data_IF_938232385370
#
_entry.id   IF_938232385370
#
_cell.length_a   1.000
_cell.length_b   1.000
_cell.length_c   1.000
_cell.angle_alpha   90.00
_cell.angle_beta   90.00
_cell.angle_gamma   90.00
#
_symmetry.space_group_name_H-M   'P 1'
#
loop_
_entity.id
_entity.type
_entity.pdbx_description
1 polymer ?
#
# COMPACT_ATOMS: atom_id res chain seq x y z
N UNK A 1 26.04 -17.82 59.74
CA UNK A 1 24.42 -18.20 59.28
C UNK A 1 23.64 -17.01 59.22
N UNK A 2 22.95 -16.92 58.16
CA UNK A 2 22.19 -15.71 58.21
C UNK A 2 20.58 -16.40 57.69
N UNK A 3 19.78 -15.93 58.53
CA UNK A 3 18.77 -16.31 58.21
C UNK A 3 17.50 -15.08 58.11
N UNK A 4 17.27 -14.80 57.05
CA UNK A 4 15.61 -13.71 56.20
C UNK A 4 15.57 -14.36 54.71
N UNK A 5 14.23 -15.62 54.71
CA UNK A 5 12.97 -15.54 55.24
C UNK A 5 12.37 -15.60 53.29
N UNK A 6 11.92 -15.96 53.11
CA UNK A 6 10.99 -16.26 51.94
C UNK A 6 9.48 -16.01 51.94
N UNK A 7 10.04 -14.44 51.03
CA UNK A 7 8.80 -13.64 50.77
C UNK A 7 8.56 -13.57 49.07
N UNK A 8 9.40 -14.60 48.21
CA UNK A 8 9.35 -14.12 46.70
C UNK A 8 8.60 -14.57 46.17
N UNK A 9 7.17 -15.63 46.86
CA UNK A 9 6.88 -16.84 45.42
C UNK A 9 5.10 -16.37 45.59
N UNK A 10 4.54 -15.95 46.53
CA UNK A 10 3.08 -15.85 46.75
C UNK A 10 2.90 -14.40 45.81
N UNK A 11 3.31 -13.31 46.07
CA UNK A 11 2.62 -12.16 45.61
C UNK A 11 2.68 -11.89 44.17
N UNK A 12 3.27 -12.83 43.30
CA UNK A 12 3.41 -12.63 41.66
C UNK A 12 1.67 -13.24 41.16
N UNK A 13 1.32 -13.91 41.96
CA UNK A 13 -0.24 -14.70 41.16
C UNK A 13 -1.71 -13.61 41.33
N UNK A 14 -1.58 -12.80 41.70
CA UNK A 14 -2.62 -11.89 41.91
C UNK A 14 -2.54 -10.52 41.32
N UNK A 15 -1.77 -10.30 40.83
CA UNK A 15 -1.17 -9.15 39.65
C UNK A 15 -1.64 -9.52 38.58
N UNK A 16 -1.99 -10.78 37.85
CA UNK A 16 -2.16 -11.15 36.69
C UNK A 16 -3.97 -11.57 36.52
N UNK A 17 -4.78 -11.27 37.04
CA UNK A 17 -6.13 -11.12 37.14
C UNK A 17 -6.77 -9.90 36.61
N UNK A 18 -6.14 -8.57 36.43
CA UNK A 18 -6.70 -7.41 36.68
C UNK A 18 -6.43 -6.81 34.95
N UNK A 19 -5.69 -7.00 34.14
CA UNK A 19 -5.44 -6.00 32.99
C UNK A 19 -5.81 -7.08 32.05
N UNK A 20 -6.53 -8.33 31.90
CA UNK A 20 -7.22 -9.18 31.02
C UNK A 20 -8.34 -8.39 30.53
N UNK A 21 -8.46 -7.46 30.21
CA UNK A 21 -9.66 -6.54 30.54
C UNK A 21 -9.59 -5.36 29.62
N UNK A 22 -8.69 -4.54 28.65
CA UNK A 22 -8.73 -3.85 28.14
C UNK A 22 -9.81 -4.16 26.53
N UNK A 23 -11.25 -4.21 26.89
CA UNK A 23 -11.91 -4.08 25.54
C UNK A 23 -11.33 -3.11 24.75
N UNK A 24 -10.19 -3.73 24.21
CA UNK A 24 -9.87 -3.64 22.69
C UNK A 24 -11.13 -4.44 21.77
N UNK A 25 -12.01 -3.12 21.13
CA UNK A 25 -13.20 -3.16 20.13
C UNK A 25 -12.27 -3.62 18.82
N UNK A 26 -12.76 -4.47 17.99
CA UNK A 26 -11.88 -5.16 17.36
C UNK A 26 -12.25 -3.74 16.29
N UNK A 27 -11.16 -2.84 15.50
CA UNK A 27 -11.09 -2.07 14.51
C UNK A 27 -12.46 -2.46 13.36
N UNK A 28 -13.15 -1.47 13.77
CA UNK A 28 -14.08 -1.52 12.53
C UNK A 28 -13.15 -1.16 11.41
N UNK A 29 -13.23 -1.35 10.53
CA UNK A 29 -12.58 -1.11 9.29
C UNK A 29 -13.90 0.00 9.02
N UNK A 30 -13.22 1.22 8.06
CA UNK A 30 -14.57 2.15 7.73
C UNK A 30 -15.01 1.56 6.24
N UNK A 31 -16.10 2.07 5.76
CA UNK A 31 -16.61 1.71 4.64
C UNK A 31 -15.50 1.83 3.40
N UNK A 32 -15.37 1.42 3.07
CA UNK A 32 -13.85 1.06 1.34
C UNK A 32 -15.00 1.74 0.45
N UNK A 33 -14.62 3.55 0.44
CA UNK A 33 -15.09 4.09 -0.98
C UNK A 33 -13.93 3.47 -2.18
N UNK A 34 -14.52 2.14 -2.92
CA UNK A 34 -13.29 2.18 -3.96
C UNK A 34 -13.70 3.56 -4.99
N UNK A 35 -12.33 3.43 -5.13
CA UNK A 35 -11.82 4.87 -6.17
C UNK A 35 -10.89 3.88 -7.44
N UNK A 36 -11.39 3.80 -8.27
CA UNK A 36 -11.25 3.62 -9.54
C UNK A 36 -11.31 4.48 -10.10
N UNK A 37 -9.28 4.76 -10.53
CA UNK A 37 -9.32 5.83 -11.68
C UNK A 37 -9.04 5.24 -12.92
N UNK A 38 -10.31 5.32 -13.37
CA UNK A 38 -10.37 5.00 -14.58
C UNK A 38 -9.88 6.30 -15.79
N UNK A 39 -8.54 6.66 -15.82
CA UNK A 39 -7.88 7.34 -16.84
C UNK A 39 -7.19 6.96 -17.92
N UNK A 40 -7.72 6.08 -18.61
CA UNK A 40 -6.54 5.70 -19.56
C UNK A 40 -5.71 6.67 -20.58
N UNK A 41 -5.30 7.37 -19.78
CA UNK A 41 -4.35 8.53 -20.29
C UNK A 41 -3.41 8.79 -19.32
N UNK A 42 -2.14 9.06 -19.22
CA UNK A 42 -1.39 9.78 -18.64
C UNK A 42 -1.03 10.68 -18.80
N UNK A 43 -0.68 12.03 -17.83
CA UNK A 43 0.10 13.08 -18.07
C UNK A 43 1.48 13.32 -17.93
N UNK A 44 2.30 14.29 -18.91
CA UNK A 44 3.63 13.99 -17.91
C UNK A 44 3.63 15.76 -18.40
N UNK A 45 3.44 15.97 -17.17
CA UNK A 45 3.53 17.76 -17.20
C UNK A 45 4.83 18.36 -16.61
N UNK A 46 5.34 19.34 -16.95
CA UNK A 46 6.49 20.27 -16.63
C UNK A 46 5.81 21.72 -16.41
N UNK A 47 5.70 21.94 -15.38
CA UNK A 47 5.40 22.82 -14.74
C UNK A 47 6.53 24.48 -15.06
N UNK A 48 7.49 24.19 -15.32
CA UNK A 48 8.27 25.44 -15.46
C UNK A 48 8.49 25.93 -16.92
N UNK A 49 8.22 25.28 -17.87
CA UNK A 49 8.02 25.16 -19.36
C UNK A 49 6.16 25.02 -19.79
N UNK A 50 5.56 24.79 -19.05
CA UNK A 50 3.86 25.12 -18.85
C UNK A 50 3.69 24.18 -20.46
N UNK A 51 4.66 23.03 -20.05
CA UNK A 51 4.32 22.08 -21.32
C UNK A 51 3.89 20.82 -20.76
N UNK A 52 2.36 20.29 -21.61
CA UNK A 52 2.31 18.86 -21.33
C UNK A 52 1.96 18.12 -22.44
N UNK A 53 2.47 16.28 -22.08
CA UNK A 53 2.53 15.73 -22.68
C UNK A 53 1.60 14.37 -22.59
N UNK A 54 0.38 14.02 -23.29
CA UNK A 54 -0.85 13.38 -23.04
C UNK A 54 -0.51 11.51 -23.47
N UNK A 55 -0.43 10.07 -23.27
CA UNK A 55 -0.15 9.42 -23.86
C UNK A 55 -1.10 8.36 -23.33
N UNK A 56 -1.72 7.53 -24.28
CA UNK A 56 -2.26 6.53 -23.50
C UNK A 56 -1.80 5.31 -22.33
N UNK A 57 -2.54 5.36 -21.90
CA UNK A 57 -2.37 3.95 -20.74
C UNK A 57 -2.86 2.83 -21.07
N UNK A 58 -1.80 1.65 -21.99
CA UNK A 58 -2.26 0.30 -22.04
C UNK A 58 -3.50 -0.34 -20.80
N UNK A 59 -2.50 0.18 -19.59
CA UNK A 59 -2.89 -0.61 -18.45
C UNK A 59 -3.96 0.19 -17.53
N UNK A 60 -4.97 -0.68 -17.64
CA UNK A 60 -6.80 -0.21 -16.98
C UNK A 60 -6.94 -0.53 -15.54
N UNK A 61 -5.64 -1.11 -14.67
CA UNK A 61 -6.23 -0.97 -12.93
C UNK A 61 -4.54 -1.33 -12.37
N UNK A 62 -4.04 -0.21 -11.39
CA UNK A 62 -3.18 -0.63 -10.97
C UNK A 62 -3.93 -0.60 -9.57
N UNK A 63 -3.67 -1.79 -8.58
CA UNK A 63 -4.50 -1.88 -7.15
C UNK A 63 -3.23 -1.03 -5.99
N UNK A 64 -3.63 -0.24 -6.19
CA UNK A 64 -3.08 0.26 -4.91
C UNK A 64 -4.12 -0.60 -3.53
N UNK A 65 -5.08 -1.23 -3.74
CA UNK A 65 -5.77 -2.30 -3.17
C UNK A 65 -5.41 -3.51 -3.31
N UNK A 66 -5.24 -4.34 -2.13
CA UNK A 66 -5.06 -5.81 -2.21
C UNK A 66 -5.97 -6.59 -3.43
N UNK A 67 -5.06 -7.04 -4.23
CA UNK A 67 -6.01 -7.64 -5.12
C UNK A 67 -7.02 -8.81 -4.12
N UNK A 68 -8.12 -8.87 -5.13
CA UNK A 68 -8.80 -10.51 -4.23
C UNK A 68 -8.39 -11.12 -4.25
N UNK A 69 -7.79 -11.86 -5.04
CA UNK A 69 -6.68 -13.70 -5.41
C UNK A 69 -5.67 -13.36 -4.58
N UNK A 70 -5.39 -11.97 -4.07
CA UNK A 70 -4.08 -11.74 -2.73
C UNK A 70 -4.21 -13.01 -1.97
N UNK A 71 -2.85 -14.06 -1.96
CA UNK A 71 -2.45 -14.74 -0.55
C UNK A 71 -1.88 -13.80 0.71
N UNK A 72 -2.47 -14.35 1.88
CA UNK A 72 -2.02 -13.94 2.66
C UNK A 72 -0.61 -14.21 3.31
N UNK A 73 0.24 -13.89 3.86
CA UNK A 73 1.51 -14.34 3.84
C UNK A 73 1.83 -14.07 5.83
N UNK A 74 1.33 -13.23 5.97
CA UNK A 74 1.77 -13.23 7.51
C UNK A 74 1.21 -11.55 8.00
N UNK A 75 1.40 -11.49 9.65
CA UNK A 75 0.54 -10.38 10.06
C UNK A 75 2.15 -10.16 11.00
N UNK A 76 2.59 -9.02 11.22
CA UNK A 76 4.06 -8.45 11.80
C UNK A 76 3.41 -7.16 12.91
N UNK A 77 4.83 -6.90 13.15
CA UNK A 77 4.42 -5.47 14.22
C UNK A 77 5.57 -4.68 13.84
N UNK A 78 5.50 -3.82 13.22
CA UNK A 78 6.59 -2.76 12.92
C UNK A 78 6.64 -1.95 13.83
N UNK A 79 8.40 -2.04 14.48
CA UNK A 79 8.92 -0.97 16.09
C UNK A 79 8.86 -2.42 16.84
N UNK A 80 8.90 -1.91 18.25
CA UNK A 80 9.03 -3.00 19.46
C UNK A 80 7.68 -3.31 19.48
N UNK A 81 7.31 -4.62 19.91
CA UNK A 81 6.03 -5.11 20.91
C UNK A 81 6.44 -4.35 21.73
N UNK A 82 7.45 -4.20 22.92
CA UNK A 82 7.17 -4.07 24.05
C UNK A 82 7.38 -2.61 24.46
N UNK A 83 6.87 -1.84 23.23
CA UNK A 83 6.54 -0.56 23.40
C UNK A 83 5.70 -0.45 22.31
N UNK A 84 4.47 -0.41 23.56
CA UNK A 84 3.33 -0.05 23.02
C UNK A 84 2.78 1.48 22.38
N UNK A 85 2.25 2.06 21.43
CA UNK A 85 1.85 2.92 20.77
C UNK A 85 3.25 3.34 19.84
N UNK A 86 3.87 3.15 19.58
CA UNK A 86 4.96 3.17 18.84
C UNK A 86 5.58 2.57 17.70
N UNK A 87 4.88 1.60 17.70
CA UNK A 87 4.75 0.44 16.73
C UNK A 87 3.40 0.34 15.54
N UNK A 88 3.12 -0.32 14.44
CA UNK A 88 2.26 -0.37 13.25
C UNK A 88 2.03 -2.01 13.40
N UNK A 89 0.71 -2.28 13.66
CA UNK A 89 0.55 -3.80 13.79
C UNK A 89 0.06 -3.81 12.19
N UNK A 90 0.78 -4.95 10.93
CA UNK A 90 0.60 -4.49 9.61
C UNK A 90 0.46 -6.32 8.94
N UNK A 91 -0.59 -6.53 8.04
CA UNK A 91 -0.66 -7.69 7.24
C UNK A 91 0.55 -7.54 6.06
N UNK A 92 1.13 -8.65 5.50
CA UNK A 92 1.39 -8.85 4.32
C UNK A 92 0.84 -9.83 3.69
N UNK A 93 1.08 -9.60 2.06
CA UNK A 93 0.44 -10.00 1.10
C UNK A 93 1.32 -10.40 0.36
N UNK A 94 1.04 -11.75 -0.77
CA UNK A 94 1.78 -11.42 -1.90
C UNK A 94 0.94 -12.38 -3.17
N UNK A 95 1.50 -11.91 -4.20
CA UNK A 95 0.50 -12.77 -5.37
C UNK A 95 1.21 -12.41 -6.67
N UNK A 96 0.76 -13.46 -7.95
CA UNK A 96 1.39 -12.94 -9.08
C UNK A 96 0.62 -11.67 -9.80
N UNK A 97 1.55 -11.11 -10.59
CA UNK A 97 0.72 -10.20 -11.77
C UNK A 97 0.62 -11.14 -12.51
N UNK A 98 -0.84 -11.22 -13.02
CA UNK A 98 -1.52 -12.24 -13.99
C UNK A 98 -1.87 -11.05 -14.71
N UNK A 99 -1.12 -10.91 -15.95
CA UNK A 99 -1.11 -10.52 -17.35
C UNK A 99 -2.36 -10.44 -17.75
N UNK A 100 -3.32 -9.74 -17.86
CA UNK A 100 -4.63 -9.71 -18.71
C UNK A 100 -4.44 -9.74 -19.78
N UNK A 101 -3.37 -9.42 -20.31
CA UNK A 101 -2.87 -9.25 -21.91
C UNK A 101 -1.95 -10.86 -22.39
N UNK A 102 -2.48 -11.02 -23.18
CA UNK A 102 -1.92 -12.73 -23.89
C UNK A 102 -1.00 -12.34 -24.46
N UNK A 103 -0.08 -11.30 -24.15
CA UNK A 103 1.22 -11.30 -25.45
C UNK A 103 2.29 -10.65 -24.88
N UNK A 104 2.18 -10.48 -23.11
CA UNK A 104 3.79 -10.38 -22.30
C UNK A 104 3.54 -11.55 -21.08
N UNK A 105 4.29 -12.42 -21.38
CA UNK A 105 4.90 -13.57 -20.88
C UNK A 105 5.96 -13.47 -19.80
N UNK A 106 5.81 -12.18 -18.83
CA UNK A 106 6.53 -11.77 -17.75
C UNK A 106 6.00 -12.10 -16.78
N UNK A 107 5.45 -13.07 -15.89
CA UNK A 107 4.81 -13.41 -14.56
C UNK A 107 5.46 -12.58 -13.28
N UNK A 108 5.56 -10.97 -13.50
CA UNK A 108 5.77 -10.66 -12.46
C UNK A 108 5.40 -11.01 -10.65
N UNK A 109 5.95 -10.96 -9.85
CA UNK A 109 5.26 -10.86 -8.51
C UNK A 109 5.20 -9.59 -7.66
N UNK A 110 4.40 -9.39 -7.01
CA UNK A 110 3.71 -8.44 -5.61
C UNK A 110 3.99 -9.04 -4.41
N UNK A 111 4.65 -8.15 -3.78
CA UNK A 111 4.01 -8.02 -2.00
C UNK A 111 3.62 -6.89 -1.52
N UNK A 112 3.25 -6.87 -0.53
CA UNK A 112 2.14 -5.57 0.15
C UNK A 112 1.95 -5.36 1.39
N UNK A 113 2.70 -4.95 2.16
CA UNK A 113 1.85 -4.76 3.65
C UNK A 113 0.74 -3.22 3.28
N UNK A 114 -0.30 -4.00 4.18
CA UNK A 114 -1.68 -3.43 4.47
C UNK A 114 -1.52 -2.96 6.15
N UNK A 115 -2.04 -2.16 6.89
CA UNK A 115 -2.17 -1.60 8.34
C UNK A 115 -3.35 -3.10 8.42
N UNK A 116 -3.16 -3.59 9.24
CA UNK A 116 -4.19 -4.93 10.18
C UNK A 116 -5.36 -3.99 10.28
N UNK A 117 -5.51 -2.75 10.62
CA UNK A 117 -6.96 -1.95 11.08
C UNK A 117 -7.28 -0.57 9.79
N UNK A 118 -8.39 -0.96 9.27
CA UNK A 118 -8.43 0.03 7.80
C UNK A 118 -7.54 -0.14 6.71
N UNK A 119 -6.66 -1.42 6.65
CA UNK A 119 -6.05 -2.02 5.31
C UNK A 119 -5.71 -0.51 4.51
N UNK A 120 -5.27 0.21 5.04
CA UNK A 120 -4.25 1.30 4.62
C UNK A 120 -2.83 0.70 4.11
N UNK A 121 -2.70 0.95 2.91
CA UNK A 121 -0.94 0.28 2.56
C UNK A 121 -0.11 0.83 2.76
N UNK A 122 0.74 0.59 3.28
CA UNK A 122 1.89 0.60 4.00
C UNK A 122 3.18 0.61 3.15
N UNK A 123 3.41 -0.23 1.89
CA UNK A 123 4.22 -0.82 1.14
C UNK A 123 3.98 -1.79 -0.03
N UNK A 124 4.11 -1.20 -1.33
CA UNK A 124 4.31 -2.16 -2.45
C UNK A 124 5.36 -2.54 -3.00
N UNK A 125 5.69 -3.82 -3.31
CA UNK A 125 7.28 -4.09 -3.95
C UNK A 125 6.54 -5.00 -5.06
N UNK A 126 7.09 -4.68 -6.47
CA UNK A 126 6.25 -5.22 -7.78
C UNK A 126 8.11 -5.50 -8.17
N UNK A 127 8.20 -7.14 -8.29
CA UNK A 127 8.99 -7.58 -8.72
C UNK A 127 8.90 -7.86 -10.54
N UNK A 128 9.76 -7.50 -10.96
CA UNK A 128 10.08 -7.91 -12.40
C UNK A 128 11.47 -9.06 -12.71
N UNK A 129 11.73 -9.52 -14.18
CA UNK A 129 12.92 -10.23 -14.13
C UNK A 129 14.09 -9.22 -14.04
N UNK A 130 14.00 -7.98 -14.41
CA UNK A 130 14.61 -6.93 -15.17
C UNK A 130 14.54 -6.04 -13.48
N UNK A 131 14.06 -5.78 -13.01
CA UNK A 131 13.77 -4.16 -11.87
C UNK A 131 12.61 -4.92 -10.83
N UNK A 132 13.02 -3.76 -9.80
CA UNK A 132 12.14 -3.92 -8.48
C UNK A 132 11.65 -2.34 -8.63
N UNK A 133 10.09 -2.54 -8.21
CA UNK A 133 9.57 -1.47 -7.90
C UNK A 133 9.22 -1.79 -6.67
N UNK A 134 9.68 -0.16 -5.96
CA UNK A 134 9.36 -0.44 -4.16
C UNK A 134 8.64 1.02 -3.64
N UNK A 135 7.23 0.79 -3.83
CA UNK A 135 6.65 2.45 -3.01
C UNK A 135 6.27 2.05 -1.41
N UNK A 136 6.50 3.12 -1.07
CA UNK A 136 6.38 3.18 0.19
C UNK A 136 5.53 4.63 0.26
N UNK A 137 4.50 4.30 1.21
CA UNK A 137 3.51 5.54 2.15
C UNK A 137 3.91 6.34 2.69
N UNK A 138 3.42 7.28 3.27
CA UNK A 138 3.57 7.80 4.90
C UNK A 138 2.85 9.07 4.43
N UNK A 139 2.42 9.21 5.55
CA UNK A 139 1.36 10.41 6.36
C UNK A 139 -0.36 10.40 4.86
N UNK A 140 -0.46 8.88 4.87
CA UNK A 140 -1.86 9.13 4.17
C UNK A 140 -2.86 9.51 4.62
N UNK A 141 -3.55 10.24 3.54
CA UNK A 141 -4.83 10.54 3.70
C UNK A 141 -5.96 9.62 3.36
N UNK A 142 -7.28 9.39 3.59
CA UNK A 142 -8.25 8.26 3.37
C UNK A 142 -9.20 9.28 2.53
N UNK A 143 -9.61 10.23 2.59
CA UNK A 143 -9.94 11.78 1.71
C UNK A 143 -9.23 12.76 0.91
N UNK A 144 -10.34 12.83 -0.38
CA UNK A 144 -9.40 14.15 -0.81
C UNK A 144 -10.63 15.27 -0.65
N UNK A 145 -9.95 15.95 -0.45
CA UNK A 145 -10.51 17.47 -0.07
C UNK A 145 -10.52 18.36 -1.36
N UNK A 146 -10.18 18.54 -2.22
CA UNK A 146 -9.74 19.29 -3.78
C UNK A 146 -9.76 18.02 -4.91
N UNK A 147 -11.25 17.81 -5.62
CA UNK A 147 -11.07 17.49 -6.26
C UNK A 147 -10.35 17.91 -7.80
N UNK A 148 -9.97 19.54 -7.89
CA UNK A 148 -9.30 20.41 -8.78
C UNK A 148 -7.98 19.60 -9.00
N UNK A 149 -7.37 18.86 -8.28
CA UNK A 149 -5.88 17.94 -8.24
C UNK A 149 -5.96 17.19 -9.55
N UNK A 150 -7.19 16.43 -9.67
CA UNK A 150 -7.53 15.09 -10.88
C UNK A 150 -7.66 16.48 -12.35
N UNK A 151 -7.85 17.49 -12.35
CA UNK A 151 -8.23 18.37 -13.52
C UNK A 151 -6.64 18.77 -13.98
N UNK A 152 -6.28 18.23 -15.32
CA UNK A 152 -5.19 18.44 -15.59
C UNK A 152 -4.83 19.70 -16.10
N UNK A 153 -4.02 21.14 -15.74
CA UNK A 153 -3.43 22.58 -16.26
C UNK A 153 -4.43 22.84 -17.67
N UNK A 154 -4.77 23.99 -17.64
CA UNK A 154 -5.16 24.38 -19.52
C UNK A 154 -3.83 24.49 -20.08
N UNK A 155 -2.96 24.39 -19.90
CA UNK A 155 -1.73 24.12 -21.18
C UNK A 155 -1.63 23.09 -21.80
N UNK A 156 -2.60 21.96 -21.09
CA UNK A 156 -2.85 20.60 -21.44
C UNK A 156 -3.72 20.57 -22.50
N UNK A 157 -4.58 20.96 -22.81
CA UNK A 157 -6.04 21.43 -23.74
C UNK A 157 -5.43 21.41 -25.26
N UNK A 158 -6.11 20.50 -26.10
CA UNK A 158 -5.62 20.38 -27.36
C UNK A 158 -4.45 19.26 -27.87
N UNK A 159 -3.86 18.99 -26.93
CA UNK A 159 -2.47 18.33 -26.87
C UNK A 159 -2.95 16.96 -27.56
N UNK A 160 -2.39 16.60 -28.48
CA UNK A 160 -2.20 15.34 -29.19
C UNK A 160 -1.82 14.13 -28.35
N UNK A 161 -2.98 12.92 -28.44
CA UNK A 161 -2.41 11.62 -27.61
C UNK A 161 -1.57 11.05 -28.46
N UNK A 162 -0.32 10.85 -27.88
CA UNK A 162 0.98 9.88 -28.24
C UNK A 162 0.12 8.39 -27.49
N UNK A 163 -0.22 7.49 -28.80
CA UNK A 163 -0.45 6.47 -28.77
C UNK A 163 0.83 5.32 -28.06
N UNK A 164 0.44 4.72 -26.63
CA UNK A 164 1.25 4.09 -26.16
C UNK A 164 1.61 2.83 -27.15
N UNK A 165 2.78 2.01 -27.30
CA UNK A 165 3.22 1.17 -27.85
C UNK A 165 2.16 -0.32 -26.77
N UNK A 166 1.62 -1.30 -27.53
CA UNK A 166 1.22 -2.55 -26.76
C UNK A 166 2.24 -2.79 -26.11
N UNK A 167 3.57 -3.06 -26.44
CA UNK A 167 4.81 -3.75 -25.88
C UNK A 167 4.84 -2.66 -24.22
N UNK A 168 4.37 -1.71 -23.92
CA UNK A 168 4.74 -1.03 -22.50
C UNK A 168 3.84 -1.77 -21.29
N UNK A 169 5.20 -2.28 -20.53
CA UNK A 169 4.97 -3.03 -19.19
C UNK A 169 4.69 -1.56 -18.46
N UNK A 170 4.29 -2.62 -16.96
CA UNK A 170 3.57 -1.30 -16.09
C UNK A 170 5.40 -0.86 -15.52
N UNK A 171 6.04 -1.32 -15.65
CA UNK A 171 7.46 -0.87 -15.04
C UNK A 171 8.08 0.11 -16.04
N UNK A 172 7.89 0.06 -16.92
CA UNK A 172 8.32 1.04 -18.02
C UNK A 172 7.79 2.39 -17.70
N UNK A 173 6.80 2.76 -17.08
CA UNK A 173 6.03 4.25 -16.56
C UNK A 173 6.80 4.36 -15.75
N UNK A 174 8.10 4.04 -14.71
CA UNK A 174 8.87 4.33 -14.08
C UNK A 174 10.26 4.30 -14.43
N UNK A 175 10.63 4.31 -15.46
CA UNK A 175 11.76 4.34 -16.06
C UNK A 175 12.10 5.23 -17.36
N UNK A 176 12.86 6.16 -17.33
CA UNK A 176 13.22 7.04 -18.32
C UNK A 176 14.65 6.43 -19.21
#
# INVERSE_FOLDING_TARGET
MRTVELFSVVCLCLCSLAWASSNREPCRSPSKTSGMLCVGVIYKLDSKNESCKRQSLPYHKHPMEVPADAHHVNELYLGSPDRSEQGLRVRMWSGNMTDHDEHHSQAGHYSMMTTSCGCITVSCTYHSEKNDLIFSFFNVETEIDDLQVFNPPDYCDGMELEEASEDRSFFDLFHD
#
